data_IF_429729231932
#
_entry.id   IF_429729231932
#
_cell.length_a   1.000
_cell.length_b   1.000
_cell.length_c   1.000
_cell.angle_alpha   90.00
_cell.angle_beta   90.00
_cell.angle_gamma   90.00
#
_symmetry.space_group_name_H-M   'P 1'
#
loop_
_entity.id
_entity.type
_entity.pdbx_description
1 polymer ?
#
# COMPACT_ATOMS: atom_id res chain seq x y z
N UNK A 1 -7.27 -9.25 -22.20
CA UNK A 1 -8.25 -8.67 -20.88
C UNK A 1 -7.87 -8.23 -19.42
N UNK A 2 -8.60 -7.08 -19.16
CA UNK A 2 -8.21 -6.25 -17.68
C UNK A 2 -8.50 -7.13 -17.10
N UNK A 3 -7.95 -7.55 -15.87
CA UNK A 3 -8.38 -8.49 -14.72
C UNK A 3 -9.41 -7.53 -13.71
N UNK A 4 -10.10 -7.60 -13.16
CA UNK A 4 -11.50 -6.71 -12.40
C UNK A 4 -10.11 -6.32 -11.29
N UNK A 5 -9.16 -6.80 -10.90
CA UNK A 5 -7.80 -6.08 -10.09
C UNK A 5 -7.05 -5.22 -10.79
N UNK A 6 -7.63 -5.41 -12.67
CA UNK A 6 -6.45 -4.08 -13.01
C UNK A 6 -7.55 -2.35 -13.22
N UNK A 7 -8.75 -3.57 -13.17
CA UNK A 7 -9.64 -2.35 -12.99
C UNK A 7 -9.87 -1.24 -11.53
N UNK A 8 -10.31 -1.69 -10.28
CA UNK A 8 -9.57 -1.22 -9.30
C UNK A 8 -8.39 -0.76 -9.03
N UNK A 9 -7.22 -1.19 -9.82
CA UNK A 9 -6.21 -0.74 -9.28
C UNK A 9 -5.94 0.92 -10.34
N UNK A 10 -7.00 1.10 -11.18
CA UNK A 10 -6.10 2.02 -11.96
C UNK A 10 -7.70 2.85 -12.32
N UNK A 11 -8.83 2.73 -11.57
CA UNK A 11 -10.08 3.36 -11.86
C UNK A 11 -10.25 4.11 -10.36
N UNK A 12 -10.05 5.00 -10.18
CA UNK A 12 -10.93 5.93 -8.82
C UNK A 12 -12.39 6.52 -9.26
N UNK A 13 -12.82 4.97 -8.67
CA UNK A 13 -14.51 4.92 -8.48
C UNK A 13 -15.28 4.93 -7.14
N UNK A 14 -15.00 4.87 -6.09
CA UNK A 14 -15.52 4.70 -4.91
C UNK A 14 -14.78 5.78 -3.87
N UNK A 15 -15.70 7.22 -3.97
CA UNK A 15 -15.64 8.63 -3.24
C UNK A 15 -15.76 8.43 -1.99
N UNK A 16 -16.49 7.48 -1.18
CA UNK A 16 -17.00 7.05 0.32
C UNK A 16 -15.91 5.82 0.80
N UNK A 17 -15.71 6.22 1.52
CA UNK A 17 -14.93 5.16 2.62
C UNK A 17 -16.27 4.43 3.29
N UNK A 18 -16.22 3.15 3.42
CA UNK A 18 -17.21 2.19 3.97
C UNK A 18 -17.14 2.62 5.41
N UNK A 19 -18.39 2.88 5.96
CA UNK A 19 -18.61 3.23 7.16
C UNK A 19 -18.24 2.36 8.15
N UNK A 20 -17.83 1.20 8.06
CA UNK A 20 -17.03 -0.51 8.99
C UNK A 20 -15.28 0.17 8.95
N UNK A 21 -14.75 1.05 8.03
CA UNK A 21 -13.73 1.13 7.97
C UNK A 21 -13.37 3.12 8.46
N UNK A 22 -14.34 3.65 8.79
CA UNK A 22 -14.76 4.69 9.44
C UNK A 22 -14.47 4.33 11.09
N UNK A 23 -13.02 4.63 11.84
CA UNK A 23 -12.38 4.86 12.80
C UNK A 23 -11.57 3.30 13.30
N UNK A 24 -11.57 3.12 12.40
CA UNK A 24 -10.40 1.55 12.25
C UNK A 24 -9.01 1.73 12.06
N UNK A 25 -7.71 1.31 13.13
CA UNK A 25 -6.18 1.20 11.56
C UNK A 25 -6.40 0.50 11.05
N UNK A 26 -5.42 0.13 10.05
CA UNK A 26 -4.91 -0.21 8.93
C UNK A 26 -3.91 -1.03 8.99
N UNK A 27 -3.79 -2.12 8.27
CA UNK A 27 -2.38 -2.59 8.49
C UNK A 27 -2.24 -3.44 6.78
N UNK A 28 -1.63 -3.51 6.37
CA UNK A 28 -1.58 -4.63 5.25
C UNK A 28 -1.44 -6.01 5.82
N UNK A 29 -1.73 -6.75 5.34
CA UNK A 29 -1.36 -8.65 5.92
C UNK A 29 -0.39 -9.24 4.85
N UNK A 30 -0.82 -8.76 3.31
CA UNK A 30 0.26 -9.27 2.88
C UNK A 30 0.85 -8.04 1.42
N UNK A 31 1.85 -8.07 0.52
CA UNK A 31 1.97 -7.08 -0.56
C UNK A 31 1.37 -7.75 -1.62
N UNK A 32 0.73 -7.07 -2.11
CA UNK A 32 -0.39 -6.83 -3.10
C UNK A 32 0.98 -7.57 -4.41
N UNK A 33 0.16 -8.53 -5.08
CA UNK A 33 1.09 -8.37 -6.65
C UNK A 33 0.31 -7.85 -7.56
N UNK A 34 0.93 -6.71 -7.75
CA UNK A 34 0.58 -5.59 -9.12
C UNK A 34 0.87 -6.76 -10.40
N UNK A 35 1.27 -7.42 -10.51
CA UNK A 35 1.85 -8.08 -11.62
C UNK A 35 2.78 -7.72 -12.57
N UNK A 36 1.54 -7.53 -14.15
CA UNK A 36 2.95 -6.80 -14.77
C UNK A 36 1.83 -5.45 -15.21
N UNK A 37 0.75 -5.02 -14.62
CA UNK A 37 0.23 -4.18 -14.86
C UNK A 37 1.26 -2.38 -14.42
N UNK A 38 0.23 -1.35 -15.14
CA UNK A 38 0.69 -0.30 -14.74
C UNK A 38 0.09 0.00 -13.83
N UNK A 39 -0.27 0.94 -12.38
CA UNK A 39 -0.55 1.15 -11.23
C UNK A 39 -0.01 2.66 -10.70
N UNK A 40 -0.92 2.95 -10.18
CA UNK A 40 -0.95 4.46 -9.27
C UNK A 40 -0.05 3.98 -8.34
N UNK A 41 1.17 5.45 -8.63
CA UNK A 41 2.52 5.43 -7.58
C UNK A 41 1.38 5.75 -6.05
N UNK A 42 0.88 6.09 -6.25
CA UNK A 42 -0.21 6.96 -4.76
C UNK A 42 -0.07 5.21 -4.15
N UNK A 43 -0.76 4.22 -5.22
CA UNK A 43 -1.21 3.20 -4.21
C UNK A 43 0.25 2.36 -3.75
N UNK A 44 1.03 2.17 -4.45
CA UNK A 44 2.57 1.46 -4.08
C UNK A 44 2.94 2.21 -2.56
N UNK A 45 2.70 3.52 -2.58
CA UNK A 45 3.18 4.37 -1.30
C UNK A 45 2.30 4.13 -0.47
N UNK A 46 1.05 3.75 -0.18
CA UNK A 46 -0.06 3.51 0.69
C UNK A 46 0.45 2.04 1.08
N UNK A 47 0.48 1.16 0.49
CA UNK A 47 0.97 -0.44 0.58
C UNK A 47 1.96 -0.25 1.58
N UNK A 48 3.00 0.85 1.20
CA UNK A 48 4.60 0.74 1.59
C UNK A 48 4.85 0.91 2.95
N UNK A 49 3.11 2.30 3.32
CA UNK A 49 2.97 2.61 4.81
C UNK A 49 2.86 1.27 5.74
N UNK A 50 1.41 1.15 5.07
CA UNK A 50 0.76 -0.27 5.65
C UNK A 50 1.30 -1.61 5.96
N UNK A 51 2.26 -1.80 5.69
CA UNK A 51 3.06 -3.03 5.55
C UNK A 51 4.23 -2.58 6.74
N UNK A 52 4.00 -1.83 6.95
CA UNK A 52 4.88 -1.57 8.67
C UNK A 52 4.13 -1.15 9.84
N UNK A 53 3.47 -0.95 9.86
CA UNK A 53 2.42 -0.22 11.14
C UNK A 53 0.99 -0.48 10.46
N UNK A 54 0.25 -0.99 11.86
CA UNK A 54 -1.15 0.13 11.64
C UNK A 54 -1.12 1.46 11.78
N UNK A 55 -1.99 1.95 11.04
CA UNK A 55 -2.49 3.59 10.54
C UNK A 55 -3.81 3.91 10.72
N UNK A 56 -4.21 5.13 11.41
CA UNK A 56 -5.74 5.39 11.28
C UNK A 56 -5.58 6.54 9.68
N UNK A 57 -6.96 6.82 9.83
CA UNK A 57 -6.97 7.27 8.65
C UNK A 57 -6.54 8.88 8.38
N UNK A 58 -6.55 9.06 9.71
CA UNK A 58 -6.03 10.54 9.72
C UNK A 58 -4.64 10.37 9.15
N UNK A 59 -4.15 9.25 10.26
CA UNK A 59 -2.33 9.40 9.85
C UNK A 59 -1.80 9.56 8.53
N UNK A 60 -3.00 7.90 7.62
CA UNK A 60 -2.03 7.90 6.07
C UNK A 60 -2.61 9.24 5.54
N UNK A 61 -3.43 9.97 6.05
CA UNK A 61 -4.03 11.38 5.46
C UNK A 61 -2.92 12.11 5.40
N UNK A 62 -2.43 12.31 6.39
CA UNK A 62 -1.21 13.27 6.82
C UNK A 62 0.11 12.58 6.47
N UNK A 63 0.72 11.39 6.08
CA UNK A 63 1.66 11.04 5.58
C UNK A 63 2.04 11.25 4.13
N UNK A 64 0.64 10.61 3.39
CA UNK A 64 0.44 10.70 2.18
C UNK A 64 -0.39 11.35 0.75
N UNK A 65 -0.29 13.04 2.01
CA UNK A 65 -1.00 14.11 1.57
C UNK A 65 -2.11 14.13 0.39
N UNK A 66 -2.67 12.39 0.49
CA UNK A 66 -3.56 11.81 -0.34
C UNK A 66 -5.24 12.90 -0.63
N UNK A 67 -5.98 12.95 -1.12
CA UNK A 67 -7.63 13.60 -1.15
C UNK A 67 -8.00 12.47 -0.76
N UNK A 68 -9.16 12.81 -0.19
CA UNK A 68 -10.28 11.48 1.12
C UNK A 68 -10.69 10.80 -0.17
N UNK A 69 -11.17 11.39 -1.79
CA UNK A 69 -11.15 9.96 -2.44
C UNK A 69 -10.45 9.37 -3.04
N UNK A 70 -9.65 9.63 -3.18
CA UNK A 70 -8.18 8.75 -3.58
C UNK A 70 -7.60 7.79 -2.48
N UNK A 71 -7.18 8.63 -1.18
CA UNK A 71 -7.22 7.10 0.03
C UNK A 71 -8.47 6.67 0.70
N UNK A 72 -9.68 7.02 -0.19
CA UNK A 72 -10.98 6.28 0.41
C UNK A 72 -10.63 4.87 -0.81
N UNK A 73 -10.77 5.44 -1.90
CA UNK A 73 -10.69 4.65 -2.91
C UNK A 73 -9.65 3.27 -3.11
N UNK A 74 -8.23 4.08 -2.47
CA UNK A 74 -7.35 2.79 -2.01
C UNK A 74 -7.50 2.15 -1.32
N UNK A 75 -8.25 2.87 -0.29
CA UNK A 75 -8.06 1.82 0.94
C UNK A 75 -9.33 0.54 0.76
N UNK A 76 -10.45 1.41 0.43
CA UNK A 76 -11.65 0.08 -0.55
C UNK A 76 -11.27 -1.04 -1.42
N UNK A 77 -10.16 -0.44 -2.35
CA UNK A 77 -9.70 -1.48 -2.94
C UNK A 77 -8.73 -2.32 -2.06
N UNK A 78 -7.86 -1.98 -1.73
CA UNK A 78 -6.86 -3.50 -0.41
C UNK A 78 -8.38 -4.08 0.15
N UNK A 79 -8.93 -3.36 1.12
CA UNK A 79 -10.21 -4.24 1.54
C UNK A 79 -11.10 -5.18 0.94
N UNK A 80 -11.38 -4.46 -0.93
CA UNK A 80 -11.67 -5.53 -1.86
C UNK A 80 -11.02 -6.70 -1.85
N UNK A 81 -10.31 -6.29 -2.03
CA UNK A 81 -8.68 -7.39 -2.67
C UNK A 81 -8.31 -8.48 -1.55
N UNK A 82 -8.91 -8.44 0.00
CA UNK A 82 -8.69 -9.04 1.09
C UNK A 82 -7.19 -8.98 1.58
N UNK A 83 -6.71 -7.48 1.09
CA UNK A 83 -5.39 -7.07 1.82
C UNK A 83 -5.08 -6.08 3.31
N UNK A 84 -6.19 -6.17 3.44
CA UNK A 84 -6.36 -5.33 4.59
C UNK A 84 -7.20 -5.96 6.30
N UNK A 85 -5.60 -5.78 7.30
CA UNK A 85 -6.18 -5.82 8.60
C UNK A 85 -6.99 -5.17 9.43
N UNK A 86 -7.88 -4.99 9.87
CA UNK A 86 -8.78 -3.89 10.78
C UNK A 86 -8.09 -3.82 12.04
N UNK A 87 -7.92 -3.41 12.78
CA UNK A 87 -8.22 -3.28 14.11
C UNK A 87 -9.00 -1.71 15.08
N UNK A 88 -9.88 -2.45 15.64
CA UNK A 88 -10.47 -1.69 16.52
C UNK A 88 -10.13 -0.87 17.29
N UNK A 89 -10.03 0.82 17.45
CA UNK A 89 -9.13 1.55 18.11
C UNK A 89 -9.47 1.24 19.43
N UNK A 90 -10.39 0.38 20.17
CA UNK A 90 -10.77 0.07 21.37
C UNK A 90 -9.89 -1.14 21.61
N UNK A 91 -9.06 -1.70 20.85
CA UNK A 91 -8.55 -2.50 21.07
C UNK A 91 -7.03 -2.32 20.94
N UNK A 92 -6.47 -1.99 22.44
CA UNK A 92 -5.38 -1.42 22.65
C UNK A 92 -4.11 -3.07 22.55
N UNK A 93 -3.93 -2.49 21.11
CA UNK A 93 -2.98 -3.36 20.77
C UNK A 93 -1.55 -2.11 21.18
N UNK A 94 -0.97 -2.68 21.86
CA UNK A 94 0.61 -2.08 21.97
C UNK A 94 1.24 -1.76 20.82
N UNK A 95 0.83 -0.80 20.45
CA UNK A 95 1.65 -0.04 18.71
C UNK A 95 2.73 0.41 19.64
N UNK A 96 3.62 -0.28 19.85
CA UNK A 96 5.19 0.06 19.95
C UNK A 96 5.19 1.28 19.00
N UNK A 97 5.02 2.51 19.76
CA UNK A 97 5.60 4.14 19.16
C UNK A 97 6.73 4.23 19.09
N UNK A 98 7.41 3.04 17.98
CA UNK A 98 8.39 3.84 16.96
C UNK A 98 8.04 5.13 16.61
N UNK A 99 8.29 5.97 17.40
CA UNK A 99 8.55 7.65 16.17
C UNK A 99 9.24 7.50 15.13
N UNK A 100 8.86 6.47 14.31
CA UNK A 100 9.63 6.62 12.65
C UNK A 100 9.02 7.86 12.10
N UNK A 101 10.65 8.72 12.40
CA UNK A 101 10.48 9.85 11.36
C UNK A 101 9.90 10.12 9.82
N UNK A 102 9.62 11.01 9.26
CA UNK A 102 9.19 10.92 8.19
C UNK A 102 10.71 10.63 7.48
N UNK A 103 11.54 11.21 7.77
CA UNK A 103 13.16 11.01 7.45
C UNK A 103 13.48 9.52 7.78
N UNK A 104 13.16 8.97 8.17
CA UNK A 104 13.92 7.66 8.66
C UNK A 104 12.29 6.80 7.47
N UNK A 105 11.46 7.28 7.40
CA UNK A 105 10.66 6.55 6.64
C UNK A 105 11.03 6.50 4.90
N UNK A 106 11.38 7.64 4.09
CA UNK A 106 11.80 8.24 3.14
C UNK A 106 12.75 7.15 3.05
N UNK A 107 13.71 6.84 3.85
CA UNK A 107 15.26 6.20 3.80
C UNK A 107 14.90 5.09 3.50
N UNK A 108 14.01 4.36 4.33
CA UNK A 108 13.49 2.86 4.17
C UNK A 108 12.64 2.74 2.91
N UNK A 109 12.11 3.63 2.31
CA UNK A 109 11.03 3.09 1.48
C UNK A 109 12.01 3.41 0.17
N UNK A 110 12.96 4.81 0.05
CA UNK A 110 14.10 4.41 -1.13
C UNK A 110 14.55 3.38 -0.93
N UNK A 111 15.07 2.34 -0.01
CA UNK A 111 15.85 1.35 0.30
C UNK A 111 15.32 0.64 -0.49
N UNK A 112 14.20 0.42 0.22
CA UNK A 112 12.79 -1.06 -0.69
C UNK A 112 13.02 -0.82 -2.20
N UNK A 113 12.59 0.78 -2.40
CA UNK A 113 11.96 0.99 -4.32
C UNK A 113 13.81 0.40 -4.59
N UNK A 114 14.70 0.91 -4.48
CA UNK A 114 15.80 0.38 -4.99
C UNK A 114 16.45 -0.97 -4.42
N UNK A 115 16.00 -1.94 -3.79
CA UNK A 115 16.04 -3.05 -3.50
C UNK A 115 15.35 -3.83 -4.61
N UNK A 116 13.98 -3.35 -4.73
CA UNK A 116 12.58 -4.55 -5.87
C UNK A 116 13.50 -4.00 -7.47
N UNK A 117 14.03 -2.74 -7.52
CA UNK A 117 14.60 -2.30 -8.85
C UNK A 117 15.76 -3.06 -9.16
N UNK A 118 16.65 -3.14 -8.24
CA UNK A 118 17.92 -3.84 -8.78
C UNK A 118 17.62 -5.45 -8.66
N UNK A 119 16.85 -5.86 -7.82
CA UNK A 119 16.48 -7.67 -8.35
C UNK A 119 15.22 -7.46 -9.78
N UNK A 120 14.25 -7.16 -9.66
CA UNK A 120 14.20 -7.14 -11.29
C UNK A 120 15.03 -6.77 -12.04
N UNK A 121 16.15 -5.97 -12.74
CA UNK A 121 16.78 -6.09 -13.12
C UNK A 121 18.08 -7.21 -13.21
N UNK A 122 18.34 -7.37 -12.23
CA UNK A 122 19.39 -8.57 -12.03
C UNK A 122 18.57 -9.91 -12.72
N UNK A 123 17.05 -10.12 -12.42
CA UNK A 123 16.17 -11.38 -12.62
C UNK A 123 16.41 -10.97 -14.40
N UNK A 124 15.53 -9.80 -14.87
CA UNK A 124 15.67 -9.55 -16.43
C UNK A 124 17.58 -10.20 -16.98
N UNK A 125 18.48 -10.30 -16.28
CA UNK A 125 19.44 -10.37 -16.90
C UNK A 125 20.26 -11.47 -16.49
N UNK A 126 19.48 -12.15 -15.66
CA UNK A 126 19.62 -13.76 -15.61
C UNK A 126 18.46 -14.55 -17.17
N UNK A 127 17.35 -13.96 -17.65
CA UNK A 127 16.59 -14.25 -18.69
C UNK A 127 17.43 -14.04 -19.58
N UNK A 128 17.95 -13.28 -19.77
CA UNK A 128 18.41 -12.98 -20.96
C UNK A 128 19.89 -13.44 -21.23
N UNK A 129 20.31 -14.09 -20.53
CA UNK A 129 21.27 -14.98 -20.19
C UNK A 129 20.96 -16.68 -20.75
N UNK A 130 19.89 -17.02 -20.36
CA UNK A 130 19.40 -18.35 -20.43
C UNK A 130 18.89 -18.30 -21.74
N UNK A 131 18.44 -17.51 -22.43
CA UNK A 131 18.04 -17.29 -23.76
C UNK A 131 19.08 -17.04 -24.91
N UNK A 132 20.22 -17.37 -24.65
CA UNK A 132 21.60 -17.35 -25.82
C UNK A 132 22.42 -18.52 -25.84
#
# INVERSE_FOLDING_TARGET
>A
MSSVKDFMWRTVCMPDLHPDLKGVSYKLNHWPDFGKVEYMHELIDLCSLLSITYLSYEQLKALTQFDDDLLSHSLNTLKASGLLLLASNTDKVELTQQKTTLTDFQRKLMGFIHKAYRKAKDSQAILAREGS
#
